data_IF_896958787375
#
_entry.id   IF_896958787375
#
_cell.length_a   1.000
_cell.length_b   1.000
_cell.length_c   1.000
_cell.angle_alpha   90.00
_cell.angle_beta   90.00
_cell.angle_gamma   90.00
#
_symmetry.space_group_name_H-M   'P 1'
#
loop_
_entity.id
_entity.type
_entity.pdbx_description
1 polymer ?
#
# COMPACT_ATOMS: atom_id res chain seq x y z
N UNK A 1 -3.66 -11.36 -23.35
CA UNK A 1 -4.49 -10.88 -22.42
C UNK A 1 -3.63 -11.26 -21.21
N UNK A 2 -3.21 -12.36 -20.61
CA UNK A 2 -2.39 -12.62 -18.95
C UNK A 2 -1.17 -11.63 -18.94
N UNK A 3 -0.25 -11.40 -19.99
CA UNK A 3 0.94 -10.71 -20.02
C UNK A 3 0.65 -9.11 -19.66
N UNK A 4 -0.48 -8.79 -20.00
CA UNK A 4 -1.08 -7.40 -19.39
C UNK A 4 -1.59 -7.29 -18.10
N UNK A 5 -2.32 -8.53 -17.41
CA UNK A 5 -2.30 -8.41 -16.14
C UNK A 5 -1.69 -8.64 -15.26
N UNK A 6 -0.53 -9.11 -15.33
CA UNK A 6 0.74 -9.70 -14.76
C UNK A 6 1.36 -7.99 -14.63
N UNK A 7 1.80 -7.40 -15.84
CA UNK A 7 2.62 -6.25 -15.85
C UNK A 7 1.65 -4.78 -15.15
N UNK A 8 0.27 -4.86 -14.95
CA UNK A 8 -0.66 -4.09 -14.47
C UNK A 8 -0.28 -4.09 -13.21
N UNK A 9 -0.24 -5.73 -12.74
CA UNK A 9 -0.63 -5.95 -11.04
C UNK A 9 0.75 -5.64 -10.38
N UNK A 10 2.24 -5.96 -10.91
CA UNK A 10 2.95 -5.42 -10.57
C UNK A 10 3.48 -3.78 -10.58
N UNK A 11 2.84 -3.25 -11.25
CA UNK A 11 2.86 -2.28 -11.63
C UNK A 11 2.15 -0.58 -10.40
N UNK A 12 0.85 -2.01 -10.40
CA UNK A 12 0.42 -1.61 -8.96
C UNK A 12 0.68 -2.08 -7.82
N UNK A 13 1.11 -3.01 -7.32
CA UNK A 13 2.04 -3.38 -5.90
C UNK A 13 2.84 -2.02 -6.10
N UNK A 14 3.92 -2.10 -6.95
CA UNK A 14 5.21 -0.88 -7.24
C UNK A 14 4.86 0.61 -6.49
N UNK A 15 4.08 0.89 -6.91
CA UNK A 15 3.06 1.78 -6.33
C UNK A 15 2.53 2.47 -5.47
N UNK A 16 1.81 1.29 -4.74
CA UNK A 16 1.95 0.48 -3.51
C UNK A 16 2.85 0.78 -2.65
N UNK A 17 3.83 0.06 -2.57
CA UNK A 17 4.70 -0.06 -2.18
C UNK A 17 5.28 1.53 -1.98
N UNK A 18 5.51 1.93 -2.71
CA UNK A 18 6.04 3.92 -2.89
C UNK A 18 5.49 4.52 -2.02
N UNK A 19 4.04 4.33 -1.89
CA UNK A 19 3.02 4.97 -1.50
C UNK A 19 3.28 5.02 0.00
N UNK A 20 3.59 3.34 0.72
CA UNK A 20 3.73 3.17 2.22
C UNK A 20 5.29 3.61 2.06
N UNK A 21 5.96 3.77 1.53
CA UNK A 21 7.66 4.31 1.73
C UNK A 21 7.31 5.65 2.21
N UNK A 22 6.55 5.99 1.17
CA UNK A 22 6.55 7.57 1.61
C UNK A 22 5.68 8.27 2.81
N UNK A 23 4.61 7.33 3.04
CA UNK A 23 3.92 8.09 4.37
C UNK A 23 4.93 7.40 5.32
N UNK A 24 5.88 6.48 5.72
CA UNK A 24 6.69 6.32 6.94
C UNK A 24 7.52 7.32 6.54
N UNK A 25 8.52 8.30 5.76
CA UNK A 25 9.64 8.96 5.48
C UNK A 25 8.32 10.19 6.45
N UNK A 26 7.32 10.28 5.87
CA UNK A 26 6.08 11.88 6.41
C UNK A 26 6.53 11.39 7.86
N UNK A 27 5.84 10.14 8.75
CA UNK A 27 6.22 9.81 9.64
C UNK A 27 7.23 9.63 10.45
N UNK A 28 8.11 9.92 9.89
CA UNK A 28 9.62 9.34 10.33
C UNK A 28 9.80 10.96 10.67
N UNK A 29 9.61 12.05 9.89
CA UNK A 29 9.95 13.46 9.67
C UNK A 29 9.15 13.91 10.84
N UNK A 30 7.75 13.94 11.18
CA UNK A 30 7.15 13.95 12.56
C UNK A 30 7.63 13.84 13.58
N UNK A 31 7.96 12.11 13.51
CA UNK A 31 8.75 11.83 14.66
C UNK A 31 10.25 12.50 15.33
N UNK A 32 10.50 12.81 14.15
CA UNK A 32 12.29 13.69 14.38
C UNK A 32 11.91 15.41 14.63
N UNK A 33 10.77 15.55 14.19
CA UNK A 33 10.11 17.06 14.76
C UNK A 33 9.24 17.10 16.17
N UNK A 34 9.52 16.40 16.80
CA UNK A 34 8.91 15.68 18.03
C UNK A 34 7.10 16.30 17.65
N UNK A 35 6.51 16.20 16.43
CA UNK A 35 5.07 16.47 16.53
C UNK A 35 4.40 15.56 16.71
N UNK A 36 4.67 14.03 16.93
CA UNK A 36 4.21 12.61 17.05
C UNK A 36 5.24 12.14 18.56
N UNK A 37 4.36 11.62 18.95
CA UNK A 37 4.84 10.64 20.10
C UNK A 37 5.82 9.03 19.22
N UNK A 38 6.66 8.37 19.49
CA UNK A 38 7.42 7.40 18.97
C UNK A 38 6.45 6.06 19.39
N UNK A 39 5.37 5.79 20.34
CA UNK A 39 4.32 5.12 20.38
C UNK A 39 3.22 5.41 18.77
N UNK A 40 2.69 6.96 18.98
CA UNK A 40 2.07 6.98 17.50
C UNK A 40 2.55 6.89 16.54
N UNK A 41 4.18 6.91 16.60
CA UNK A 41 4.66 6.58 15.00
C UNK A 41 4.79 5.00 14.68
N UNK A 42 4.91 4.21 15.95
CA UNK A 42 4.65 2.69 15.61
C UNK A 42 3.05 2.08 15.30
N UNK A 43 2.06 2.84 15.89
CA UNK A 43 0.77 2.42 15.51
C UNK A 43 0.55 3.10 14.23
N UNK A 44 0.71 4.04 13.70
CA UNK A 44 0.48 4.97 12.70
C UNK A 44 1.17 4.13 11.45
N UNK A 45 2.59 3.83 11.67
CA UNK A 45 3.36 3.27 10.58
C UNK A 45 3.16 1.93 10.50
N UNK A 46 2.86 1.07 11.22
CA UNK A 46 2.16 -0.30 11.40
C UNK A 46 1.07 -0.53 10.68
N UNK A 47 -0.07 0.29 10.58
CA UNK A 47 -1.36 0.93 10.40
C UNK A 47 -1.06 0.99 9.05
N UNK A 48 -0.21 1.68 8.63
CA UNK A 48 -0.11 2.03 6.77
C UNK A 48 0.76 0.56 6.17
N UNK A 49 1.89 -0.14 6.58
CA UNK A 49 2.30 -1.02 6.67
C UNK A 49 1.47 -2.14 6.01
N UNK A 50 0.11 -2.49 7.15
CA UNK A 50 -0.99 -3.67 7.11
C UNK A 50 -1.77 -3.56 6.04
N UNK A 51 -2.31 -2.20 6.23
CA UNK A 51 -3.40 -1.31 4.51
C UNK A 51 -2.48 -1.25 3.31
N UNK A 52 -1.51 -1.11 3.40
CA UNK A 52 -0.37 -1.30 2.30
C UNK A 52 -0.50 -2.88 1.66
N UNK A 53 -0.33 -3.45 2.43
CA UNK A 53 0.13 -5.02 2.24
C UNK A 53 -1.26 -5.57 1.87
N UNK A 54 -2.47 -5.24 2.78
CA UNK A 54 -4.00 -5.87 2.35
C UNK A 54 -4.30 -5.40 0.80
N UNK A 55 -3.94 -3.83 0.51
CA UNK A 55 -4.08 -4.03 -0.84
C UNK A 55 -3.18 -3.74 -1.65
N UNK A 56 -2.41 -4.37 -1.78
CA UNK A 56 -1.51 -4.71 -2.89
C UNK A 56 -2.08 -6.45 -2.80
N UNK A 57 -2.42 -6.75 -1.77
CA UNK A 57 -2.94 -8.57 -2.16
C UNK A 57 -4.45 -8.57 -2.72
N UNK A 58 -5.27 -7.13 -2.32
CA UNK A 58 -6.39 -7.66 -2.90
C UNK A 58 -6.30 -6.91 -4.18
N UNK A 59 -5.82 -5.89 -4.46
CA UNK A 59 -5.67 -5.18 -5.74
C UNK A 59 -5.95 -6.30 -6.84
N UNK A 60 -4.74 -6.86 -7.35
CA UNK A 60 -4.23 -7.97 -8.60
C UNK A 60 -4.97 -9.06 -8.63
N UNK A 61 -5.64 -9.18 -7.18
CA UNK A 61 -7.09 -10.38 -7.16
C UNK A 61 -8.36 -9.63 -7.67
N UNK A 62 -8.69 -9.05 -6.69
CA UNK A 62 -9.98 -8.20 -6.91
C UNK A 62 -10.30 -7.54 -8.32
N UNK A 63 -9.39 -7.17 -9.31
CA UNK A 63 -9.68 -6.94 -10.63
C UNK A 63 -10.28 -8.11 -10.90
N UNK A 64 -9.64 -9.69 -10.93
CA UNK A 64 -9.91 -10.70 -11.38
C UNK A 64 -11.78 -11.14 -11.47
N UNK A 65 -11.66 -11.02 -10.19
CA UNK A 65 -13.11 -11.05 -9.63
C UNK A 65 -14.81 -10.29 -10.10
N UNK A 66 -13.44 -8.88 -9.87
CA UNK A 66 -15.02 -8.10 -10.50
C UNK A 66 -15.04 -7.99 -12.13
N UNK A 67 -13.84 -8.02 -12.88
CA UNK A 67 -14.32 -8.37 -14.42
C UNK A 67 -15.36 -9.98 -14.32
N UNK A 68 -14.86 -11.03 -13.71
CA UNK A 68 -15.84 -12.07 -13.69
C UNK A 68 -17.06 -11.92 -13.78
N UNK A 69 -17.49 -11.05 -12.12
CA UNK A 69 -18.98 -10.52 -11.56
C UNK A 69 -19.47 -9.80 -12.65
N UNK A 70 -18.98 -8.80 -13.77
CA UNK A 70 -19.56 -8.29 -14.42
C UNK A 70 -20.13 -8.69 -16.43
N UNK A 71 -19.22 -9.36 -16.38
CA UNK A 71 -18.84 -10.37 -17.45
C UNK A 71 -19.31 -11.78 -17.99
#
# INVERSE_FOLDING_TARGET
MEVLITITSVFSALIIMMTVYNMMKVLLIAYKRKEISGRKFIIFGAIAIVTGFIVASVLPYGYTIFVEYIY
#
